data_IF_377533283181
#
_entry.id   IF_377533283181
#
_cell.length_a   1.000
_cell.length_b   1.000
_cell.length_c   1.000
_cell.angle_alpha   90.00
_cell.angle_beta   90.00
_cell.angle_gamma   90.00
#
_symmetry.space_group_name_H-M   'P 1'
#
loop_
_entity.id
_entity.type
_entity.pdbx_description
1 polymer ?
#
# COMPACT_ATOMS: atom_id res chain seq x y z
N UNK A 1 -12.98 -2.52 -0.05
CA UNK A 1 -12.11 -3.18 -0.72
C UNK A 1 -11.82 -1.97 -2.29
N UNK A 2 -10.47 -2.69 -2.65
CA UNK A 2 -9.83 -2.10 -3.64
C UNK A 2 -9.24 -2.89 -4.78
N UNK A 3 -10.09 -3.27 -5.80
CA UNK A 3 -10.50 -4.44 -6.46
C UNK A 3 -8.95 -3.72 -7.31
N UNK A 4 -8.17 -5.09 -7.84
CA UNK A 4 -7.28 -5.10 -8.80
C UNK A 4 -6.96 -6.38 -9.40
N UNK A 5 -5.62 -6.37 -10.03
CA UNK A 5 -5.16 -7.76 -10.49
C UNK A 5 -4.08 -7.67 -11.06
N UNK A 6 -2.89 -8.53 -10.84
CA UNK A 6 -2.04 -8.46 -11.05
C UNK A 6 -0.55 -8.63 -12.35
N UNK A 7 -0.09 -8.01 -12.92
CA UNK A 7 0.82 -8.32 -13.85
C UNK A 7 1.75 -10.03 -13.72
N UNK A 8 1.08 -11.10 -14.36
CA UNK A 8 2.33 -12.13 -13.50
C UNK A 8 3.51 -12.08 -14.01
N UNK A 9 4.42 -10.92 -14.17
CA UNK A 9 5.57 -11.06 -14.24
C UNK A 9 6.19 -10.40 -12.68
N UNK A 10 4.60 -9.98 -12.20
CA UNK A 10 5.73 -10.10 -10.46
C UNK A 10 5.40 -10.90 -9.66
N UNK A 11 5.40 -12.37 -10.41
CA UNK A 11 5.22 -13.39 -9.42
C UNK A 11 5.94 -14.85 -10.67
N UNK A 12 6.33 -14.09 -11.85
CA UNK A 12 6.72 -15.46 -12.98
C UNK A 12 7.85 -14.62 -13.47
N UNK A 13 9.12 -15.26 -13.60
CA UNK A 13 10.53 -14.83 -13.82
C UNK A 13 10.86 -16.06 -15.23
N UNK A 14 11.82 -15.74 -16.43
CA UNK A 14 11.82 -16.55 -17.03
C UNK A 14 13.22 -17.08 -16.28
N UNK A 15 13.75 -18.45 -16.88
CA UNK A 15 14.44 -19.24 -16.78
C UNK A 15 16.27 -18.41 -16.52
N UNK A 16 16.68 -17.77 -17.77
CA UNK A 16 17.54 -17.08 -18.08
C UNK A 16 17.57 -15.73 -17.17
N UNK A 17 16.89 -15.16 -16.84
CA UNK A 17 16.55 -13.69 -15.72
C UNK A 17 17.19 -14.26 -14.54
N UNK A 18 16.70 -15.85 -14.37
CA UNK A 18 16.65 -15.96 -12.86
C UNK A 18 18.01 -16.52 -12.59
N UNK A 19 18.46 -16.84 -13.52
CA UNK A 19 20.13 -17.53 -13.40
C UNK A 19 21.30 -16.09 -13.30
N UNK A 20 20.65 -14.98 -13.82
CA UNK A 20 21.28 -13.73 -13.79
C UNK A 20 21.14 -12.83 -11.80
N UNK A 21 22.04 -12.70 -11.45
CA UNK A 21 21.73 -12.92 -9.96
C UNK A 21 21.09 -11.35 -9.96
N UNK A 22 21.30 -10.08 -10.64
CA UNK A 22 20.79 -8.84 -10.12
C UNK A 22 19.46 -8.92 -10.42
N UNK A 23 19.02 -9.47 -11.86
CA UNK A 23 17.75 -9.78 -12.29
C UNK A 23 16.83 -10.37 -11.05
N UNK A 24 17.17 -11.33 -11.03
CA UNK A 24 16.88 -12.19 -9.57
C UNK A 24 16.52 -11.14 -8.68
N UNK A 25 17.44 -10.42 -8.01
CA UNK A 25 17.27 -9.98 -6.97
C UNK A 25 16.60 -8.71 -6.92
N UNK A 26 16.53 -8.43 -8.17
CA UNK A 26 15.12 -7.27 -8.66
C UNK A 26 14.15 -7.73 -8.43
N UNK A 27 13.76 -8.60 -9.29
CA UNK A 27 12.42 -9.60 -9.20
C UNK A 27 12.31 -9.60 -7.91
N UNK A 28 13.14 -10.23 -6.98
CA UNK A 28 13.02 -10.61 -5.42
C UNK A 28 12.43 -9.51 -5.05
N UNK A 29 13.04 -8.62 -4.94
CA UNK A 29 12.79 -7.08 -4.38
C UNK A 29 11.41 -6.44 -4.92
N UNK A 30 11.04 -6.65 -5.83
CA UNK A 30 9.85 -6.04 -6.35
C UNK A 30 8.84 -6.92 -5.61
N UNK A 31 9.06 -7.96 -5.80
CA UNK A 31 7.95 -9.18 -5.52
C UNK A 31 7.57 -9.16 -3.96
N UNK A 32 8.65 -9.10 -3.17
CA UNK A 32 8.59 -8.82 -1.80
C UNK A 32 7.84 -7.68 -1.18
N UNK A 33 8.53 -6.40 -2.09
CA UNK A 33 7.21 -4.89 -1.38
C UNK A 33 6.27 -4.86 -2.10
N UNK A 34 5.66 -5.35 -3.14
CA UNK A 34 4.30 -5.36 -3.57
C UNK A 34 3.44 -6.02 -3.06
N UNK A 35 3.71 -7.54 -2.57
CA UNK A 35 3.38 -8.75 -1.45
C UNK A 35 3.24 -8.10 -0.16
N UNK A 36 4.14 -7.33 0.33
CA UNK A 36 4.04 -6.74 1.77
C UNK A 36 3.03 -5.77 1.82
N UNK A 37 2.38 -4.81 0.49
CA UNK A 37 2.04 -3.81 0.90
C UNK A 37 0.29 -4.89 0.90
N UNK A 38 0.12 -5.36 -0.27
CA UNK A 38 -1.02 -6.81 -0.48
C UNK A 38 -1.46 -6.64 1.22
N UNK A 39 -0.67 -7.59 1.70
CA UNK A 39 -0.71 -8.27 2.51
C UNK A 39 -1.20 -7.44 4.30
N UNK A 40 -0.44 -6.15 4.33
CA UNK A 40 -0.31 -5.16 5.69
C UNK A 40 -1.79 -4.18 5.36
N UNK A 41 -1.98 -3.87 4.20
CA UNK A 41 -3.21 -3.24 4.28
C UNK A 41 -4.17 -3.48 4.07
N UNK A 42 -4.57 -5.01 3.73
CA UNK A 42 -6.06 -5.91 4.20
C UNK A 42 -6.77 -5.75 3.41
N UNK A 43 -6.88 -4.76 2.14
CA UNK A 43 -8.47 -4.36 1.53
C UNK A 43 -8.51 -4.38 0.28
N UNK A 44 -7.27 -4.89 -0.07
CA UNK A 44 -7.22 -5.23 -1.45
C UNK A 44 -7.39 -6.73 -1.98
N UNK A 45 -8.09 -6.73 -3.03
CA UNK A 45 -8.69 -8.01 -3.92
C UNK A 45 -8.53 -8.30 -5.17
N UNK A 46 -7.47 -9.02 -5.01
CA UNK A 46 -6.72 -8.96 -6.25
C UNK A 46 -7.88 -10.64 -7.36
N UNK A 47 -7.79 -10.07 -8.51
CA UNK A 47 -8.82 -10.82 -9.46
C UNK A 47 -7.27 -11.82 -9.99
N UNK A 48 -7.64 -13.29 -9.79
CA UNK A 48 -6.54 -14.10 -9.97
C UNK A 48 -7.37 -15.38 -10.73
N UNK A 49 -6.69 -15.60 -11.91
CA UNK A 49 -7.51 -16.52 -12.95
C UNK A 49 -6.49 -18.29 -12.93
N UNK A 50 -7.82 -18.81 -12.73
CA UNK A 50 -7.79 -20.29 -12.59
C UNK A 50 -6.20 -20.93 -13.24
N UNK A 51 -5.78 -20.41 -14.47
CA UNK A 51 -4.81 -20.47 -15.09
C UNK A 51 -3.84 -20.34 -14.52
N UNK A 52 -3.10 -18.90 -14.20
CA UNK A 52 -2.41 -18.23 -13.41
C UNK A 52 -2.47 -18.70 -11.89
N UNK A 53 -3.14 -19.68 -11.82
CA UNK A 53 -2.80 -20.27 -10.35
C UNK A 53 -2.30 -21.63 -10.19
N UNK A 54 -2.87 -22.44 -11.61
CA UNK A 54 -2.03 -23.77 -11.85
C UNK A 54 -1.05 -23.34 -12.04
N UNK A 55 -0.48 -22.19 -13.11
CA UNK A 55 1.16 -22.59 -13.19
C UNK A 55 1.91 -21.55 -12.30
N UNK A 56 1.28 -20.99 -11.25
CA UNK A 56 1.99 -21.02 -9.96
C UNK A 56 1.98 -22.45 -9.09
N UNK A 57 1.20 -22.81 -8.97
CA UNK A 57 0.83 -23.70 -7.89
C UNK A 57 1.39 -25.68 -8.53
N UNK A 58 0.96 -25.32 -9.91
CA UNK A 58 1.22 -26.93 -10.30
C UNK A 58 2.12 -27.41 -11.21
N UNK A 59 2.61 -28.33 -11.48
CA UNK A 59 3.31 -29.26 -12.48
C UNK A 59 2.85 -29.33 -14.08
N UNK A 60 3.44 -29.51 -14.72
CA UNK A 60 4.75 -29.43 -15.45
C UNK A 60 5.37 -28.18 -15.03
N UNK A 61 4.84 -26.96 -15.32
CA UNK A 61 5.59 -25.69 -15.69
C UNK A 61 5.54 -24.67 -14.44
N UNK A 62 6.58 -24.74 -13.21
CA UNK A 62 6.36 -24.04 -12.37
C UNK A 62 7.48 -23.27 -12.55
N UNK A 63 7.53 -22.13 -11.88
CA UNK A 63 8.76 -20.79 -12.07
C UNK A 63 9.84 -21.19 -11.49
N UNK A 64 11.17 -20.94 -11.85
CA UNK A 64 12.17 -21.19 -11.67
C UNK A 64 12.47 -21.16 -10.07
N UNK A 65 11.93 -20.58 -9.28
CA UNK A 65 11.77 -20.14 -8.33
C UNK A 65 11.78 -21.15 -7.24
N UNK A 66 10.65 -22.25 -7.77
CA UNK A 66 10.09 -22.91 -7.57
C UNK A 66 10.25 -24.52 -7.41
N UNK A 67 11.23 -24.41 -8.49
CA UNK A 67 12.13 -25.43 -8.89
C UNK A 67 13.34 -26.04 -8.00
N UNK A 68 13.86 -24.83 -7.62
CA UNK A 68 14.90 -25.13 -6.77
C UNK A 68 14.43 -24.92 -5.31
N UNK A 69 14.87 -25.92 -4.52
CA UNK A 69 14.41 -26.42 -3.19
C UNK A 69 14.68 -25.53 -2.00
N UNK A 70 15.91 -24.84 -1.85
CA UNK A 70 16.01 -23.60 -1.04
C UNK A 70 14.81 -22.34 -0.88
N UNK A 71 14.67 -21.54 -2.47
CA UNK A 71 13.90 -20.89 -2.37
C UNK A 71 12.62 -21.02 -2.70
N UNK A 72 12.51 -22.18 -2.88
CA UNK A 72 10.90 -22.71 -2.86
C UNK A 72 10.47 -22.76 -1.47
N UNK A 73 11.30 -23.38 -0.75
CA UNK A 73 11.02 -23.27 1.04
C UNK A 73 10.99 -21.83 1.46
N UNK A 74 11.75 -21.05 0.84
CA UNK A 74 12.05 -19.78 1.53
C UNK A 74 10.74 -19.01 0.79
N UNK A 75 10.09 -18.99 -0.37
CA UNK A 75 9.05 -17.61 -1.16
C UNK A 75 7.67 -18.73 -1.22
N UNK A 76 7.38 -19.56 -0.72
CA UNK A 76 6.14 -20.19 -0.99
C UNK A 76 5.31 -19.73 0.32
N UNK A 77 6.22 -19.82 1.49
CA UNK A 77 5.62 -19.32 2.61
C UNK A 77 5.06 -17.98 2.47
N UNK A 78 5.92 -17.31 1.95
CA UNK A 78 5.77 -15.70 1.96
C UNK A 78 4.31 -15.44 1.33
N UNK A 79 5.50 -16.44 -0.03
CA UNK A 79 4.00 -15.39 -1.64
C UNK A 79 2.46 -16.26 -1.11
N UNK A 80 2.58 -17.59 0.16
CA UNK A 80 0.98 -17.87 -0.15
C UNK A 80 0.34 -16.89 1.05
N UNK A 81 1.07 -16.81 2.08
CA UNK A 81 0.68 -16.00 3.25
C UNK A 81 0.46 -14.28 2.65
N UNK A 82 0.64 -13.73 2.25
CA UNK A 82 1.09 -12.38 1.77
C UNK A 82 -0.27 -12.48 0.77
N UNK A 83 -0.30 -13.67 -0.58
CA UNK A 83 -1.52 -13.31 -1.61
C UNK A 83 -2.79 -13.69 -1.24
N UNK A 84 -2.67 -15.32 -1.11
CA UNK A 84 -3.84 -16.10 -1.20
C UNK A 84 -4.86 -15.68 -0.26
N UNK A 85 -4.95 -15.02 0.93
CA UNK A 85 -5.75 -14.21 1.71
C UNK A 85 -6.33 -13.28 0.57
N UNK A 86 -5.68 -12.56 -0.56
CA UNK A 86 -6.44 -11.71 -0.80
C UNK A 86 -7.01 -11.75 -2.19
N UNK A 87 -6.85 -13.06 -3.12
CA UNK A 87 -7.01 -13.62 -4.02
C UNK A 87 -8.82 -13.94 -4.06
N UNK A 88 -9.16 -13.32 -5.39
CA UNK A 88 -10.59 -13.81 -5.80
C UNK A 88 -10.24 -14.75 -7.23
N UNK A 89 -10.04 -16.21 -7.04
CA UNK A 89 -10.30 -16.85 -7.95
C UNK A 89 -11.56 -16.79 -9.09
N UNK A 90 -10.70 -16.53 -10.70
CA UNK A 90 -11.91 -16.33 -11.80
C UNK A 90 -11.94 -17.40 -13.00
N UNK A 91 -12.56 -17.86 -13.50
CA UNK A 91 -12.55 -18.78 -14.47
C UNK A 91 -13.02 -17.82 -15.53
N UNK A 92 -12.27 -18.47 -16.47
CA UNK A 92 -11.81 -17.06 -17.99
C UNK A 92 -11.93 -18.24 -19.05
N UNK A 93 -12.52 -19.66 -18.54
CA UNK A 93 -12.71 -20.71 -19.71
C UNK A 93 -13.79 -19.89 -20.90
N UNK A 94 -13.63 -19.86 -22.26
CA UNK A 94 -14.63 -19.29 -23.08
C UNK A 94 -14.54 -17.82 -23.24
N UNK A 95 -14.03 -17.07 -22.56
CA UNK A 95 -13.77 -15.37 -22.51
C UNK A 95 -13.19 -15.01 -23.73
N UNK A 96 -12.97 -13.60 -24.27
CA UNK A 96 -12.58 -12.99 -25.17
C UNK A 96 -10.97 -12.20 -24.28
N UNK A 97 -10.15 -12.27 -24.89
CA UNK A 97 -9.22 -11.12 -24.74
C UNK A 97 -9.35 -9.86 -25.13
N UNK A 98 -9.03 -9.33 -24.29
CA UNK A 98 -8.77 -7.80 -24.59
C UNK A 98 -7.66 -7.19 -25.36
N UNK A 99 -7.65 -6.67 -26.23
CA UNK A 99 -6.48 -5.59 -26.61
C UNK A 99 -5.96 -4.62 -26.04
N UNK A 100 -4.77 -4.69 -26.09
CA UNK A 100 -4.06 -3.88 -25.14
C UNK A 100 -2.26 -2.83 -25.60
N UNK A 101 -2.51 -1.86 -25.51
CA UNK A 101 -1.44 -0.79 -25.79
C UNK A 101 -1.04 0.29 -24.74
N UNK A 102 0.30 -0.29 -24.68
CA UNK A 102 1.14 -0.70 -25.21
C UNK A 102 1.05 -2.48 -25.22
N UNK A 103 1.62 -3.29 -25.84
CA UNK A 103 1.13 -4.86 -26.11
C UNK A 103 2.12 -5.12 -24.21
N UNK A 104 1.31 -5.76 -23.37
CA UNK A 104 1.77 -6.20 -21.71
C UNK A 104 2.81 -7.45 -22.30
N UNK A 105 3.99 -7.41 -22.46
CA UNK A 105 5.47 -8.32 -21.49
C UNK A 105 5.37 -8.77 -20.90
N UNK A 106 4.86 -10.53 -21.07
CA UNK A 106 5.60 -11.01 -20.29
C UNK A 106 6.72 -12.32 -21.10
N UNK A 107 7.92 -11.98 -20.14
CA UNK A 107 9.05 -12.79 -20.53
C UNK A 107 9.02 -14.16 -20.10
N UNK A 108 8.27 -14.96 -19.24
CA UNK A 108 7.85 -16.13 -18.74
C UNK A 108 7.33 -17.04 -19.54
N UNK A 109 5.70 -16.41 -19.78
CA UNK A 109 4.72 -17.41 -20.58
C UNK A 109 3.53 -16.42 -21.34
N UNK A 110 3.61 -16.71 -23.18
CA UNK A 110 2.44 -16.08 -23.36
C UNK A 110 1.18 -16.47 -23.03
N UNK A 111 1.06 -17.31 -22.42
CA UNK A 111 -0.46 -17.96 -22.18
C UNK A 111 -0.76 -17.43 -20.66
N UNK A 112 -0.13 -16.77 -20.00
CA UNK A 112 -0.21 -15.40 -18.73
C UNK A 112 -0.36 -14.39 -18.97
N UNK A 113 0.14 -13.73 -20.11
CA UNK A 113 -0.47 -12.38 -20.88
C UNK A 113 -1.97 -12.93 -21.16
N UNK A 114 -2.30 -14.01 -21.96
CA UNK A 114 -3.37 -14.42 -22.43
C UNK A 114 -4.54 -14.04 -21.32
N UNK A 115 -4.45 -14.58 -20.43
CA UNK A 115 -4.99 -15.04 -19.00
C UNK A 115 -5.20 -13.07 -18.41
N UNK A 116 -4.11 -12.55 -18.42
CA UNK A 116 -4.10 -11.21 -18.10
C UNK A 116 -5.08 -10.54 -19.00
N UNK A 117 -5.23 -10.17 -20.09
CA UNK A 117 -6.09 -9.90 -20.86
C UNK A 117 -7.44 -10.28 -21.14
N UNK A 118 -7.54 -11.44 -20.17
CA UNK A 118 -8.83 -12.14 -20.74
C UNK A 118 -9.47 -11.22 -18.76
N UNK A 119 -8.64 -11.19 -18.07
CA UNK A 119 -9.14 -10.75 -16.79
C UNK A 119 -9.58 -9.11 -16.80
N UNK A 120 -8.63 -8.67 -17.66
CA UNK A 120 -9.28 -6.76 -18.22
C UNK A 120 -10.59 -7.01 -19.08
N UNK A 121 -10.48 -8.15 -20.41
CA UNK A 121 -11.65 -7.83 -20.96
C UNK A 121 -13.06 -8.13 -19.96
N UNK A 122 -12.85 -8.74 -19.16
CA UNK A 122 -13.69 -8.68 -18.18
C UNK A 122 -14.41 -7.66 -17.48
N UNK A 123 -12.99 -6.86 -16.54
CA UNK A 123 -13.44 -6.29 -15.89
C UNK A 123 -13.77 -4.84 -16.48
N UNK A 124 -12.95 -4.22 -18.04
CA UNK A 124 -13.92 -3.74 -18.89
C UNK A 124 -15.49 -3.32 -19.34
N UNK A 125 -15.95 -4.81 -19.00
CA UNK A 125 -17.49 -4.63 -19.05
C UNK A 125 -18.48 -5.11 -18.11
N UNK A 126 -17.82 -4.66 -16.99
CA UNK A 126 -18.47 -5.31 -15.55
C UNK A 126 -18.09 -3.66 -14.18
N UNK A 127 -17.22 -3.34 -14.22
CA UNK A 127 -16.99 -2.74 -13.27
C UNK A 127 -15.59 -0.99 -13.77
N UNK A 128 -15.95 0.59 -13.44
CA UNK A 128 -14.83 1.38 -13.45
C UNK A 128 -13.61 1.29 -12.54
N UNK A 129 -14.07 0.61 -11.26
CA UNK A 129 -13.04 1.26 -10.27
C UNK A 129 -11.83 0.19 -9.98
N UNK A 130 -11.48 -0.57 -10.76
CA UNK A 130 -10.36 -1.28 -11.01
C UNK A 130 -9.22 -0.76 -11.07
N UNK A 131 -7.98 -1.59 -10.65
CA UNK A 131 -6.37 -0.87 -10.66
C UNK A 131 -6.21 -2.34 -11.36
N UNK A 132 -4.71 -1.68 -12.25
CA UNK A 132 -3.95 -2.66 -12.50
C UNK A 132 -2.38 -2.70 -11.41
N UNK A 133 -1.94 -3.82 -11.72
CA UNK A 133 -0.40 -3.62 -10.91
C UNK A 133 0.26 -4.05 -11.43
N UNK A 134 1.52 -3.23 -12.17
CA UNK A 134 1.91 -3.75 -13.26
C UNK A 134 3.69 -3.90 -12.54
N UNK A 135 4.40 -4.97 -13.32
CA UNK A 135 5.97 -4.95 -12.83
C UNK A 135 6.50 -4.03 -13.22
N UNK A 136 8.17 -3.76 -13.05
CA UNK A 136 8.81 -3.07 -13.93
C UNK A 136 9.10 -3.26 -15.23
N UNK A 137 9.11 -4.56 -15.46
CA UNK A 137 9.12 -4.61 -16.69
C UNK A 137 7.97 -3.91 -18.14
N UNK A 138 6.43 -3.98 -17.51
CA UNK A 138 5.62 -3.32 -17.77
C UNK A 138 5.35 -2.07 -17.28
N UNK A 139 6.70 -1.10 -17.14
CA UNK A 139 6.25 0.34 -17.09
C UNK A 139 6.86 0.92 -17.46
N UNK A 140 5.87 1.80 -18.32
CA UNK A 140 5.32 2.38 -19.35
C UNK A 140 5.53 3.60 -19.60
N UNK A 141 6.27 4.95 -19.81
CA UNK A 141 6.08 6.15 -20.10
C UNK A 141 5.02 6.71 -20.54
N UNK A 142 3.65 5.61 -21.01
CA UNK A 142 2.66 5.85 -21.38
C UNK A 142 1.78 5.14 -21.16
N UNK A 143 0.68 5.78 -20.62
CA UNK A 143 -0.97 4.71 -20.05
C UNK A 143 -1.44 3.71 -20.63
N UNK A 144 -1.61 2.33 -20.39
CA UNK A 144 -2.12 1.36 -20.83
C UNK A 144 -3.32 1.60 -21.42
N UNK A 145 -3.59 1.27 -22.90
CA UNK A 145 -5.14 1.47 -23.44
C UNK A 145 -5.73 -0.01 -23.53
N UNK A 146 -6.86 -0.17 -22.75
CA UNK A 146 -7.24 -2.13 -22.83
C UNK A 146 -8.58 -1.67 -24.14
N UNK A 147 -8.95 -2.19 -24.83
CA UNK A 147 -9.88 -2.04 -25.60
C UNK A 147 -10.75 -3.84 -25.73
N UNK A 148 -11.53 -3.27 -25.30
CA UNK A 148 -12.97 -4.65 -24.88
C UNK A 148 -13.90 -4.29 -26.31
N UNK A 149 -14.75 -4.92 -26.82
CA UNK A 149 -16.28 -5.26 -27.74
C UNK A 149 -16.68 -3.45 -27.46
N UNK A 150 -16.98 -2.94 -26.30
CA UNK A 150 -17.64 -1.62 -26.74
C UNK A 150 -16.99 -0.36 -25.53
N UNK A 151 -15.83 -0.60 -25.09
CA UNK A 151 -15.51 0.16 -24.15
C UNK A 151 -13.60 0.07 -24.10
N UNK A 152 -13.12 1.48 -24.59
CA UNK A 152 -11.34 1.43 -24.09
C UNK A 152 -11.69 1.95 -23.24
N UNK A 153 -10.72 1.33 -21.99
CA UNK A 153 -10.47 2.38 -20.67
C UNK A 153 -8.86 2.09 -20.91
N UNK A 154 -8.57 3.60 -20.17
CA UNK A 154 -7.25 3.84 -19.21
C UNK A 154 -7.01 3.29 -17.75
N UNK A 155 -6.57 2.37 -17.21
CA UNK A 155 -6.74 1.96 -16.16
C UNK A 155 -5.56 2.58 -15.16
N UNK A 156 -5.82 2.77 -13.57
CA UNK A 156 -4.69 3.27 -12.88
C UNK A 156 -3.72 2.09 -12.57
N UNK A 157 -2.51 3.23 -13.00
CA UNK A 157 -1.20 1.66 -12.90
C UNK A 157 -0.87 2.17 -11.65
N UNK A 158 -0.04 0.82 -11.05
CA UNK A 158 0.78 0.69 -9.63
C UNK A 158 1.46 -0.06 -10.11
N UNK A 159 2.72 0.92 -10.61
CA UNK A 159 3.87 0.16 -10.83
C UNK A 159 5.24 0.00 -9.94
N UNK A 160 5.08 1.23 -8.99
CA UNK A 160 5.86 1.00 -7.32
C UNK A 160 4.81 0.53 -7.27
N UNK A 161 5.13 -0.10 -5.56
CA UNK A 161 4.73 -0.45 -4.26
C UNK A 161 3.89 1.14 -3.37
N UNK A 162 4.75 1.84 -3.68
CA UNK A 162 4.19 3.02 -3.26
C UNK A 162 2.89 3.73 -3.83
N UNK A 163 2.73 3.80 -5.50
CA UNK A 163 1.43 4.43 -5.99
C UNK A 163 -0.10 3.66 -5.49
N UNK A 164 -0.05 2.63 -4.59
CA UNK A 164 -0.83 2.17 -4.21
C UNK A 164 -1.51 2.97 -3.04
N UNK A 165 -0.66 3.81 -2.54
CA UNK A 165 -0.97 5.02 -1.51
C UNK A 165 -1.79 6.28 -1.93
N UNK A 166 -1.52 6.29 -3.58
CA UNK A 166 -2.47 7.11 -4.14
C UNK A 166 -4.01 7.33 -4.40
N UNK A 167 -4.32 5.68 -4.14
CA UNK A 167 -5.34 5.12 -4.51
C UNK A 167 -6.03 4.72 -3.32
N UNK A 168 -5.46 4.55 -2.30
CA UNK A 168 -6.62 4.03 -1.08
C UNK A 168 -6.61 5.44 -0.20
N UNK A 169 -7.78 5.52 0.30
CA UNK A 169 -8.10 6.80 0.72
C UNK A 169 -7.95 5.96 2.60
N UNK A 170 -7.00 5.97 2.82
CA UNK A 170 -6.41 5.25 4.29
C UNK A 170 -7.28 5.98 5.11
N UNK A 171 -7.57 7.25 5.59
CA UNK A 171 -9.14 7.59 6.29
C UNK A 171 -10.47 7.16 6.36
N UNK A 172 -10.38 6.26 5.44
CA UNK A 172 -11.84 5.61 4.90
C UNK A 172 -11.66 3.94 5.90
N UNK A 173 -10.66 3.34 5.66
CA UNK A 173 -10.16 2.28 5.38
C UNK A 173 -9.50 1.61 6.83
N UNK A 174 -8.13 2.81 7.67
CA UNK A 174 -7.79 2.40 8.88
C UNK A 174 -8.05 3.47 9.94
N UNK A 175 -8.98 4.48 9.45
CA UNK A 175 -9.66 5.17 10.65
C UNK A 175 -9.93 4.40 11.58
N UNK A 176 -9.45 4.65 12.89
CA UNK A 176 -9.95 3.94 14.09
C UNK A 176 -12.03 4.17 14.11
N UNK A 177 -12.79 3.36 14.73
CA UNK A 177 -13.72 3.34 14.67
C UNK A 177 -14.34 3.42 16.01
N UNK A 178 -13.80 2.44 17.09
CA UNK A 178 -13.83 2.41 18.55
C UNK A 178 -12.49 3.13 19.40
N UNK A 179 -12.25 2.89 20.12
CA UNK A 179 -11.18 3.05 21.43
C UNK A 179 -10.29 1.88 21.11
N UNK A 180 -10.79 0.48 20.93
CA UNK A 180 -9.84 -0.38 20.55
C UNK A 180 -9.35 -0.73 19.24
N UNK A 181 -9.49 0.38 18.43
CA UNK A 181 -8.97 0.27 16.93
C UNK A 181 -7.46 0.88 17.14
N UNK A 182 -6.46 0.83 18.36
CA UNK A 182 -5.35 1.54 18.28
C UNK A 182 -4.39 1.10 17.19
N UNK A 183 -4.42 -0.13 16.94
CA UNK A 183 -3.84 -1.00 15.37
C UNK A 183 -4.29 0.04 14.29
N UNK A 184 -5.18 -0.23 14.27
CA UNK A 184 -6.13 0.41 12.25
C UNK A 184 -5.11 1.91 12.33
N UNK A 185 -5.06 2.77 13.67
CA UNK A 185 -4.62 4.07 13.56
C UNK A 185 -3.07 4.11 13.28
N UNK A 186 -2.25 2.97 14.15
CA UNK A 186 -1.33 2.70 14.20
C UNK A 186 -0.37 2.24 12.39
N UNK A 187 -1.16 1.91 11.54
CA UNK A 187 -1.45 0.81 10.36
C UNK A 187 -1.16 2.01 9.53
N UNK A 188 -2.55 2.99 10.11
CA UNK A 188 -2.80 3.91 9.08
C UNK A 188 -1.46 5.28 9.05
N UNK A 189 -0.98 5.78 10.22
CA UNK A 189 0.45 6.05 10.50
C UNK A 189 1.41 5.59 9.62
N UNK A 190 1.60 4.66 9.60
CA UNK A 190 2.92 3.64 8.97
C UNK A 190 2.51 4.03 7.44
N UNK A 191 1.34 3.85 6.84
CA UNK A 191 0.70 4.29 5.59
C UNK A 191 0.70 5.64 5.52
N UNK A 192 0.46 6.82 6.17
CA UNK A 192 0.45 8.20 5.82
C UNK A 192 2.02 8.24 5.77
N UNK A 193 3.06 7.38 6.33
CA UNK A 193 4.46 7.71 5.98
C UNK A 193 4.90 7.39 4.87
N UNK A 194 4.62 6.37 4.47
CA UNK A 194 4.71 5.81 3.28
C UNK A 194 4.59 6.51 2.00
N UNK A 195 2.96 7.23 2.15
CA UNK A 195 2.50 8.04 1.59
C UNK A 195 3.49 9.35 0.88
N UNK A 196 3.54 10.08 2.12
CA UNK A 196 4.03 11.52 2.15
C UNK A 196 5.28 11.50 2.23
N UNK A 197 6.29 10.51 2.76
CA UNK A 197 7.44 10.66 3.13
C UNK A 197 8.43 9.31 2.94
N UNK A 198 8.22 9.03 1.72
CA UNK A 198 8.41 7.71 1.18
C UNK A 198 10.06 7.25 1.88
N UNK A 199 10.99 8.08 1.68
CA UNK A 199 12.62 7.89 1.93
C UNK A 199 13.16 8.16 3.10
N UNK A 200 12.06 8.97 4.18
CA UNK A 200 12.20 9.00 5.49
C UNK A 200 12.35 7.97 6.35
N UNK A 201 12.23 7.89 7.52
CA UNK A 201 12.58 6.60 9.03
C UNK A 201 11.99 7.29 9.76
N UNK A 202 11.52 6.43 10.59
CA UNK A 202 10.34 7.33 11.99
C UNK A 202 11.85 6.82 13.13
N UNK A 203 12.19 8.25 13.61
CA UNK A 203 12.76 7.96 14.81
C UNK A 203 12.92 8.30 16.00
N UNK A 204 11.72 7.43 16.12
CA UNK A 204 10.94 7.05 17.27
C UNK A 204 9.97 5.91 17.26
N UNK A 205 9.66 4.84 17.72
CA UNK A 205 8.48 3.96 17.99
C UNK A 205 7.63 4.85 18.97
N UNK A 206 6.37 4.60 18.44
CA UNK A 206 5.03 5.30 18.96
C UNK A 206 4.16 4.53 19.05
N UNK A 207 3.01 4.85 20.20
CA UNK A 207 1.90 4.13 20.54
C UNK A 207 0.96 5.73 21.33
N UNK A 208 0.02 5.47 21.52
CA UNK A 208 -1.41 6.23 21.28
C UNK A 208 -2.02 6.06 22.60
N UNK A 209 -2.16 6.65 23.41
CA UNK A 209 -2.71 6.75 24.88
C UNK A 209 -4.59 6.63 24.55
N UNK A 210 -5.62 6.02 25.09
CA UNK A 210 -6.32 6.10 25.11
C UNK A 210 -7.53 6.89 24.92
N UNK A 211 -6.92 7.91 25.88
CA UNK A 211 -7.76 9.56 25.25
C UNK A 211 -7.20 9.85 24.32
N UNK A 212 -5.91 10.02 23.40
CA UNK A 212 -6.03 10.52 22.44
C UNK A 212 -6.95 9.80 21.08
N UNK A 213 -7.07 8.77 21.19
CA UNK A 213 -7.98 7.68 20.47
C UNK A 213 -9.44 8.08 20.40
N UNK A 214 -9.84 8.50 21.62
CA UNK A 214 -11.38 8.45 22.21
C UNK A 214 -11.22 10.19 21.59
N UNK A 215 -10.12 10.96 21.34
CA UNK A 215 -10.23 12.48 20.98
C UNK A 215 -10.41 12.46 19.61
N UNK A 216 -9.63 11.72 19.05
CA UNK A 216 -9.41 11.65 17.55
C UNK A 216 -10.55 11.19 16.51
N UNK A 217 -11.19 10.12 16.96
CA UNK A 217 -12.61 9.26 16.28
C UNK A 217 -13.17 10.64 15.87
N UNK A 218 -13.21 11.44 16.12
CA UNK A 218 -14.12 12.76 15.64
C UNK A 218 -13.56 13.47 14.83
N UNK A 219 -12.57 13.03 14.39
CA UNK A 219 -11.30 14.28 13.41
C UNK A 219 -11.84 14.42 12.23
N UNK A 220 -12.17 16.01 11.92
CA UNK A 220 -12.70 16.46 10.65
C UNK A 220 -11.43 15.93 9.39
N UNK A 221 -10.51 16.57 9.85
CA UNK A 221 -9.19 16.85 9.15
C UNK A 221 -8.44 15.21 9.40
N UNK A 222 -8.89 14.01 8.69
CA UNK A 222 -8.13 12.91 9.25
C UNK A 222 -7.11 12.65 8.40
N UNK A 223 -6.96 12.65 7.32
CA UNK A 223 -5.43 12.78 6.40
C UNK A 223 -4.58 13.44 6.90
N UNK A 224 -4.95 14.81 7.20
CA UNK A 224 -4.05 15.71 7.70
C UNK A 224 -3.49 15.29 8.82
N UNK A 225 -4.01 14.87 9.83
CA UNK A 225 -4.15 14.10 10.78
C UNK A 225 -2.63 13.15 10.92
N UNK A 226 -2.89 12.42 9.95
CA UNK A 226 -1.77 11.38 10.01
C UNK A 226 -0.97 11.58 9.61
N UNK A 227 -1.00 12.69 8.13
CA UNK A 227 0.36 13.29 7.44
C UNK A 227 1.23 13.59 8.67
N UNK A 228 0.49 14.85 9.48
CA UNK A 228 1.50 15.42 10.29
C UNK A 228 2.12 14.60 11.63
N UNK A 229 1.02 13.97 11.89
CA UNK A 229 1.08 12.44 13.08
C UNK A 229 3.36 12.21 12.21
N UNK A 230 2.86 11.09 11.23
CA UNK A 230 4.28 10.98 10.34
C UNK A 230 5.34 11.75 10.34
N UNK A 231 4.63 13.41 10.03
CA UNK A 231 6.16 14.04 10.19
C UNK A 231 6.66 14.70 11.13
N UNK A 232 5.64 14.16 12.44
CA UNK A 232 6.53 14.51 13.41
C UNK A 232 7.32 13.01 14.02
N UNK A 233 7.09 12.27 13.36
CA UNK A 233 7.66 10.74 14.17
C UNK A 233 9.22 10.87 13.17
N UNK A 234 9.38 11.20 11.95
CA UNK A 234 10.92 11.47 10.83
C UNK A 234 11.46 12.56 11.41
N UNK A 235 10.94 13.59 12.27
CA UNK A 235 11.43 14.48 12.57
C UNK A 235 12.45 14.97 13.96
N UNK A 236 13.61 14.64 14.33
CA UNK A 236 14.32 14.90 15.50
C UNK A 236 13.42 15.78 16.55
N UNK A 237 13.32 16.05 17.69
CA UNK A 237 13.09 17.35 18.76
C UNK A 237 13.12 18.25 18.06
N UNK A 238 14.74 18.69 17.89
CA UNK A 238 15.10 20.02 17.42
C UNK A 238 14.44 20.64 16.12
N UNK A 239 14.34 19.53 15.16
CA UNK A 239 14.16 19.93 13.80
C UNK A 239 12.48 20.29 13.71
N UNK A 240 11.96 19.61 14.67
CA UNK A 240 10.16 19.98 14.89
C UNK A 240 10.15 21.15 15.03
N UNK A 241 10.40 21.24 16.35
CA UNK A 241 10.43 22.78 16.79
C UNK A 241 10.93 24.10 15.97
N UNK A 242 11.72 23.86 14.75
CA UNK A 242 11.99 24.84 13.45
C UNK A 242 10.90 24.60 12.55
N UNK A 243 10.10 23.29 12.61
CA UNK A 243 9.24 23.18 11.46
C UNK A 243 8.01 23.77 11.08
N UNK A 244 8.21 24.80 10.00
CA UNK A 244 7.06 25.87 9.98
C UNK A 244 5.91 24.92 9.71
N UNK A 245 5.76 23.61 9.51
CA UNK A 245 4.26 23.38 9.38
C UNK A 245 3.41 22.81 10.48
N UNK A 246 4.62 21.74 11.24
CA UNK A 246 3.91 21.42 12.58
C UNK A 246 4.29 22.35 13.78
N UNK A 247 4.98 23.56 13.73
CA UNK A 247 5.09 24.43 14.96
C UNK A 247 4.74 24.08 16.48
N UNK A 248 5.85 22.99 16.42
CA UNK A 248 6.26 22.00 17.57
C UNK A 248 6.42 22.78 18.89
N UNK A 249 5.92 22.69 19.79
CA UNK A 249 5.65 23.95 21.32
C UNK A 249 5.84 23.24 22.11
N UNK A 250 6.83 23.35 23.29
CA UNK A 250 6.86 23.03 24.27
C UNK A 250 5.76 23.14 24.86
N UNK A 251 4.89 22.46 26.07
CA UNK A 251 3.54 22.79 26.79
C UNK A 251 4.02 22.46 28.58
N UNK A 252 4.94 22.00 28.48
CA UNK A 252 5.07 21.79 29.97
C UNK A 252 6.52 20.96 30.40
N UNK A 253 6.61 20.31 31.33
CA UNK A 253 8.29 19.92 31.70
C UNK A 253 8.43 18.56 30.27
N UNK A 254 7.36 17.53 29.82
CA UNK A 254 7.88 16.51 29.32
C UNK A 254 6.72 16.55 28.20
N UNK A 255 6.04 16.93 28.05
CA UNK A 255 4.65 17.16 27.53
C UNK A 255 4.86 18.85 25.99
N UNK A 256 4.38 17.98 24.87
CA UNK A 256 4.65 19.26 23.90
C UNK A 256 3.34 19.28 22.89
N UNK A 257 3.39 19.85 22.10
CA UNK A 257 2.23 20.05 20.80
C UNK A 257 2.66 20.40 19.63
N UNK A 258 1.73 19.50 18.49
CA UNK A 258 1.82 20.41 17.28
C UNK A 258 0.46 20.71 16.93
N UNK A 259 0.79 21.40 15.73
CA UNK A 259 -0.66 22.01 15.10
C UNK A 259 -0.65 20.95 13.65
N UNK A 260 -1.75 20.55 13.27
CA UNK A 260 -2.42 19.99 12.98
C UNK A 260 -3.10 20.86 11.56
N UNK A 261 -3.49 22.51 12.19
CA UNK A 261 -4.04 23.27 11.07
C UNK A 261 -3.57 24.55 11.68
N UNK A 262 -3.41 25.30 10.74
CA UNK A 262 -2.47 27.40 10.86
C UNK A 262 -3.36 27.66 12.01
N UNK A 263 -3.11 28.78 12.92
CA UNK A 263 -4.16 29.19 13.60
C UNK A 263 -5.04 30.57 12.32
N UNK A 264 -6.06 30.91 13.19
CA UNK A 264 -6.70 30.95 14.76
C UNK A 264 -7.52 29.76 15.00
N UNK A 265 -7.74 28.39 14.24
CA UNK A 265 -8.94 27.21 14.57
C UNK A 265 -7.75 26.46 13.68
N UNK A 266 -6.33 26.45 14.99
CA UNK A 266 -5.83 25.17 15.08
C UNK A 266 -6.36 23.83 15.82
N UNK A 267 -6.69 22.72 15.43
CA UNK A 267 -6.19 21.77 15.73
C UNK A 267 -4.97 21.05 16.36
N UNK A 268 -4.68 20.25 17.49
CA UNK A 268 -3.67 20.26 18.31
C UNK A 268 -3.31 18.76 18.44
N UNK A 269 -2.51 18.37 18.31
CA UNK A 269 -2.09 16.68 18.97
C UNK A 269 -0.92 17.07 20.25
N UNK A 270 -1.10 16.68 21.52
CA UNK A 270 -0.37 16.50 22.31
C UNK A 270 0.49 15.79 22.43
N UNK A 271 1.81 15.57 22.91
CA UNK A 271 2.19 13.98 22.87
C UNK A 271 3.26 14.03 23.93
N UNK A 272 4.09 13.03 24.57
CA UNK A 272 5.51 13.11 25.10
C UNK A 272 6.53 12.03 24.38
N UNK A 273 8.03 12.53 24.80
CA UNK A 273 8.74 11.75 24.62
C UNK A 273 9.34 11.49 26.03
N UNK A 274 9.12 9.77 25.98
CA UNK A 274 9.74 9.28 26.97
C UNK A 274 11.09 8.19 26.71
N UNK A 275 11.84 7.60 27.38
CA UNK A 275 12.84 6.57 26.96
C UNK A 275 12.23 5.37 25.46
N UNK A 276 11.00 4.89 25.54
CA UNK A 276 10.70 4.02 24.34
C UNK A 276 10.29 4.75 23.37
N UNK A 277 9.80 6.00 23.17
CA UNK A 277 9.77 6.59 21.59
C UNK A 277 8.56 8.07 22.43
N UNK A 278 7.47 8.16 21.18
CA UNK A 278 6.52 9.13 21.22
C UNK A 278 5.34 8.63 21.58
N UNK A 279 4.54 9.06 23.17
CA UNK A 279 3.22 8.81 23.53
C UNK A 279 2.36 10.39 23.28
N UNK A 280 1.33 9.48 22.09
CA UNK A 280 0.47 10.80 21.68
C UNK A 280 -0.77 10.68 23.07
N UNK A 281 -1.06 11.76 23.46
CA UNK A 281 -1.57 11.60 24.56
C UNK A 281 -3.05 12.10 24.47
N UNK A 282 -3.64 13.42 23.89
CA UNK A 282 -4.73 14.28 23.25
C UNK A 282 -4.59 14.70 22.03
N UNK A 283 -5.61 14.31 21.73
CA UNK A 283 -6.27 15.35 20.26
C UNK A 283 -7.24 16.56 20.74
N UNK A 284 -7.33 17.47 19.99
CA UNK A 284 -7.78 19.24 20.25
C UNK A 284 -8.31 19.36 19.24
N UNK A 285 -9.61 19.56 18.90
CA UNK A 285 -10.51 19.68 17.46
C UNK A 285 -10.01 21.21 17.31
N UNK A 286 -10.77 21.94 16.26
CA UNK A 286 -10.53 23.20 16.17
C UNK A 286 -11.56 23.87 17.40
N UNK A 287 -11.44 25.12 17.65
CA UNK A 287 -11.78 25.65 18.86
C UNK A 287 -12.14 25.28 20.17
N UNK A 288 -11.28 24.33 20.53
CA UNK A 288 -11.48 23.11 21.47
C UNK A 288 -10.19 24.34 22.51
N UNK A 289 -10.66 24.97 23.75
CA UNK A 289 -9.26 25.46 24.55
C UNK A 289 -8.60 24.06 25.33
N UNK A 290 -6.94 24.35 24.81
CA UNK A 290 -6.18 23.22 25.69
C UNK A 290 -6.38 24.29 26.76
N UNK A 291 -5.28 23.38 28.33
CA UNK A 291 -4.86 24.19 29.08
C UNK A 291 -3.74 25.21 29.38
N UNK A 292 -3.10 25.12 27.96
CA UNK A 292 -2.24 26.19 27.57
C UNK A 292 -2.66 27.34 27.14
N UNK A 293 -3.32 27.85 27.44
CA UNK A 293 -3.45 29.23 26.94
C UNK A 293 -4.68 30.21 27.92
#
# INVERSE_FOLDING_TARGET
MIDAWLDPSLLFISGDEWIDEEKRDSFLSDTNEQLQIISEVGVINILWSDEMNCRLWEEPQMPPWRQESDWCNMLVPIIYNALMQHVTLIDIDGLKPAECSPELICCCNKSLSLSLRIITYMILNDNPGYHICLSGYNSSNRPFKFIGDKLTKEFHEVVRPCDWFNYIEIHKLLWPVSRLDDRKLYNAVLFAKNKYYPDDIFKYEFVFEPTFIDGILGASRKERCLSMIAKRLILTTQQAEFDTQLQDEKIGKVTRRFRVTPRPTSIRIHYKIDERGVVFTDYFPEGCHDDGL
#
